data_IF_096459386727
#
_entry.id   IF_096459386727
#
_cell.length_a   1.000
_cell.length_b   1.000
_cell.length_c   1.000
_cell.angle_alpha   90.00
_cell.angle_beta   90.00
_cell.angle_gamma   90.00
#
_symmetry.space_group_name_H-M   'P 1'
#
loop_
_entity.id
_entity.type
_entity.pdbx_description
1 polymer ?
#
# COMPACT_ATOMS: atom_id res chain seq x y z
N UNK A 1 -36.62 1.45 4.02
CA UNK A 1 -35.26 1.64 4.96
C UNK A 1 -35.09 0.27 4.49
N UNK A 2 -33.80 0.42 3.18
CA UNK A 2 -32.88 -0.13 2.63
C UNK A 2 -32.08 -0.88 3.91
N UNK A 3 -32.06 -2.40 4.12
CA UNK A 3 -31.40 -2.82 4.63
C UNK A 3 -29.98 -3.11 4.40
N UNK A 4 -28.87 -2.15 4.41
CA UNK A 4 -28.02 -2.38 4.02
C UNK A 4 -26.69 -3.02 4.90
N UNK A 5 -25.95 -3.69 4.66
CA UNK A 5 -24.92 -4.56 5.73
C UNK A 5 -23.92 -2.87 6.02
N UNK A 6 -23.39 -2.98 6.98
CA UNK A 6 -22.82 -1.68 7.78
C UNK A 6 -21.21 -2.53 6.73
N UNK A 7 -20.68 -1.14 5.99
CA UNK A 7 -19.61 -1.63 5.51
C UNK A 7 -18.59 -2.04 6.36
N UNK A 8 -17.95 -2.03 7.10
CA UNK A 8 -17.34 -3.08 8.53
C UNK A 8 -17.60 -4.54 8.38
N UNK A 9 -19.06 -4.68 8.09
CA UNK A 9 -19.10 -5.71 7.97
C UNK A 9 -19.35 -6.35 6.82
N UNK A 10 -19.38 -5.95 5.50
CA UNK A 10 -19.22 -6.50 4.39
C UNK A 10 -17.60 -6.53 4.19
N UNK A 11 -16.66 -5.90 4.98
CA UNK A 11 -15.07 -6.10 4.72
C UNK A 11 -14.45 -6.99 5.66
N UNK A 12 -15.39 -7.30 6.58
CA UNK A 12 -15.44 -8.80 7.82
C UNK A 12 -15.69 -9.94 6.94
N UNK A 13 -16.95 -9.99 6.54
CA UNK A 13 -17.12 -11.06 5.42
C UNK A 13 -16.35 -11.08 4.31
N UNK A 14 -16.30 -10.15 3.85
CA UNK A 14 -15.13 -10.48 2.82
C UNK A 14 -13.71 -10.84 3.41
N UNK A 15 -13.29 -10.73 4.26
CA UNK A 15 -11.94 -11.06 5.14
C UNK A 15 -12.19 -12.72 5.45
N UNK A 16 -13.78 -13.17 5.83
CA UNK A 16 -14.04 -14.30 5.95
C UNK A 16 -14.38 -15.41 4.95
N UNK A 17 -14.01 -15.02 3.54
CA UNK A 17 -14.16 -16.01 2.88
C UNK A 17 -12.73 -16.43 2.53
N UNK A 18 -11.48 -15.75 2.66
CA UNK A 18 -10.21 -15.92 2.80
C UNK A 18 -9.93 -17.28 3.66
N UNK A 19 -10.58 -16.57 5.13
CA UNK A 19 -10.68 -17.90 6.22
C UNK A 19 -10.99 -19.11 5.34
N UNK A 20 -12.23 -19.06 5.07
CA UNK A 20 -12.61 -20.53 4.35
C UNK A 20 -12.25 -20.55 3.59
N UNK A 21 -11.90 -20.19 2.54
CA UNK A 21 -10.77 -20.58 1.46
C UNK A 21 -9.95 -21.59 1.58
N UNK A 22 -8.96 -20.94 2.68
CA UNK A 22 -7.79 -21.41 3.02
C UNK A 22 -8.06 -22.27 4.10
N UNK A 23 -8.61 -22.71 5.16
CA UNK A 23 -9.08 -23.17 6.12
C UNK A 23 -9.78 -24.36 5.84
N UNK A 24 -10.58 -24.48 5.34
CA UNK A 24 -11.73 -25.08 4.86
C UNK A 24 -12.19 -25.99 3.82
N UNK A 25 -11.21 -25.72 2.64
CA UNK A 25 -11.33 -25.97 1.28
C UNK A 25 -10.05 -26.62 1.06
N UNK A 26 -9.37 -27.44 0.22
CA UNK A 26 -8.25 -28.18 -0.42
C UNK A 26 -8.25 -26.86 -1.62
N UNK A 27 -6.60 -27.01 -2.05
CA UNK A 27 -5.85 -25.43 -2.90
C UNK A 27 -6.57 -25.96 -4.48
N UNK A 28 -7.05 -27.21 -4.68
CA UNK A 28 -7.56 -26.75 -6.07
C UNK A 28 -9.13 -27.26 -6.28
N UNK A 29 -9.85 -27.09 -4.92
CA UNK A 29 -11.37 -26.67 -5.29
C UNK A 29 -11.89 -25.39 -5.88
N UNK A 30 -13.07 -26.20 -6.75
CA UNK A 30 -13.30 -25.16 -7.61
C UNK A 30 -14.34 -24.21 -6.57
N UNK A 31 -14.28 -24.41 -5.28
CA UNK A 31 -15.20 -23.73 -4.62
C UNK A 31 -14.39 -22.24 -4.30
N UNK A 32 -13.04 -22.78 -4.34
CA UNK A 32 -12.18 -21.12 -4.03
C UNK A 32 -12.39 -20.27 -5.37
N UNK A 33 -12.53 -20.90 -6.46
CA UNK A 33 -12.88 -19.86 -8.14
C UNK A 33 -13.97 -19.40 -7.91
N UNK A 34 -15.01 -20.09 -7.16
CA UNK A 34 -16.21 -19.50 -7.00
C UNK A 34 -16.65 -18.38 -6.12
N UNK A 35 -15.79 -18.57 -5.02
CA UNK A 35 -15.82 -17.29 -4.36
C UNK A 35 -14.96 -16.05 -4.99
N UNK A 36 -14.09 -15.87 -5.70
CA UNK A 36 -13.58 -14.74 -6.07
C UNK A 36 -14.31 -13.92 -6.69
N UNK A 37 -15.25 -14.05 -7.61
CA UNK A 37 -16.08 -13.28 -7.95
C UNK A 37 -16.97 -12.39 -6.85
N UNK A 38 -17.92 -13.03 -6.10
CA UNK A 38 -18.01 -12.87 -4.76
C UNK A 38 -16.82 -11.90 -3.49
N UNK A 39 -16.14 -12.16 -3.82
CA UNK A 39 -15.17 -11.34 -2.89
C UNK A 39 -14.56 -10.11 -3.63
N UNK A 40 -14.61 -10.02 -4.98
CA UNK A 40 -14.82 -8.46 -5.69
C UNK A 40 -16.17 -8.04 -6.01
N UNK A 41 -17.22 -8.39 -5.49
CA UNK A 41 -18.38 -8.11 -5.65
C UNK A 41 -18.61 -6.96 -4.43
N UNK A 42 -17.70 -8.00 -3.39
CA UNK A 42 -18.21 -7.33 -1.70
C UNK A 42 -17.31 -5.67 -1.88
N UNK A 43 -16.14 -5.52 -2.66
CA UNK A 43 -15.33 -4.35 -2.77
C UNK A 43 -16.59 -3.42 -2.78
N UNK A 44 -17.23 -3.64 -4.36
CA UNK A 44 -18.38 -2.92 -5.08
C UNK A 44 -19.53 -2.24 -3.81
N UNK A 45 -19.64 -3.68 -3.04
CA UNK A 45 -21.03 -3.22 -2.10
C UNK A 45 -20.13 -2.29 -1.07
N UNK A 46 -18.86 -2.63 -0.49
CA UNK A 46 -18.35 -1.39 0.49
C UNK A 46 -18.08 -0.25 -0.49
N UNK A 47 -18.00 -0.07 -1.76
CA UNK A 47 -17.97 1.11 -1.84
C UNK A 47 -19.20 2.50 -2.18
N UNK A 48 -20.37 1.48 -2.68
CA UNK A 48 -21.69 2.00 -2.79
C UNK A 48 -22.42 2.39 -1.06
N UNK A 49 -21.68 1.54 0.11
CA UNK A 49 -22.18 2.12 0.92
C UNK A 49 -21.44 2.46 2.14
N UNK A 50 -20.42 3.02 1.90
CA UNK A 50 -19.35 3.42 2.59
C UNK A 50 -20.04 4.84 3.12
N UNK A 51 -20.55 5.73 2.55
CA UNK A 51 -21.62 6.81 3.04
C UNK A 51 -22.14 6.51 4.42
N UNK A 52 -22.32 5.48 4.63
CA UNK A 52 -22.83 5.57 6.50
C UNK A 52 -21.76 5.24 7.66
N UNK A 53 -20.49 5.48 6.68
CA UNK A 53 -19.22 5.25 7.63
C UNK A 53 -19.57 7.08 7.99
N UNK A 54 -20.02 8.08 7.34
CA UNK A 54 -20.29 9.39 8.02
C UNK A 54 -18.38 10.12 8.10
N UNK A 55 -17.78 9.47 7.59
CA UNK A 55 -15.94 9.76 8.03
C UNK A 55 -15.36 9.69 6.64
N UNK A 56 -14.89 10.61 5.77
CA UNK A 56 -14.60 10.37 4.48
C UNK A 56 -13.17 9.27 4.54
N UNK A 57 -12.05 9.67 5.43
CA UNK A 57 -10.81 8.41 6.22
C UNK A 57 -11.50 7.53 6.09
N UNK A 58 -12.58 7.29 7.05
CA UNK A 58 -12.85 5.54 7.19
C UNK A 58 -13.38 4.95 6.02
N UNK A 59 -13.98 5.93 4.78
CA UNK A 59 -14.40 5.66 3.73
C UNK A 59 -13.28 5.25 2.79
N UNK A 60 -12.49 6.13 2.67
CA UNK A 60 -11.15 6.05 1.77
C UNK A 60 -10.80 4.25 2.20
N UNK A 61 -10.46 4.65 3.79
CA UNK A 61 -9.66 3.70 3.63
C UNK A 61 -9.87 2.17 3.60
N UNK A 62 -11.36 1.90 4.44
CA UNK A 62 -12.30 0.77 4.63
C UNK A 62 -11.79 0.43 2.54
N UNK A 63 -12.41 1.10 1.53
CA UNK A 63 -12.63 0.70 0.25
C UNK A 63 -11.38 -0.02 -0.10
N UNK A 64 -9.97 0.98 0.12
CA UNK A 64 -9.08 0.54 -0.05
C UNK A 64 -8.70 -0.50 -0.08
N UNK A 65 -8.92 -0.80 1.45
CA UNK A 65 -8.33 -2.07 2.58
C UNK A 65 -9.16 -3.23 1.44
N UNK A 66 -10.79 -2.76 0.94
CA UNK A 66 -11.58 -4.13 0.67
C UNK A 66 -11.15 -4.42 -0.85
N UNK A 67 -10.60 -3.29 -1.42
CA UNK A 67 -9.86 -4.17 -2.95
C UNK A 67 -8.61 -4.47 -2.44
N UNK A 68 -7.64 -4.27 -1.10
CA UNK A 68 -6.35 -5.03 -1.12
C UNK A 68 -7.08 -6.60 -0.35
N UNK A 69 -7.83 -6.51 0.27
CA UNK A 69 -8.41 -8.21 0.35
C UNK A 69 -8.73 -9.01 -0.48
N UNK A 70 -9.88 -8.25 -1.30
CA UNK A 70 -9.63 -8.88 -2.29
C UNK A 70 -8.56 -9.09 -3.84
N UNK A 71 -7.24 -8.77 -3.28
CA UNK A 71 -6.33 -8.92 -4.28
C UNK A 71 -5.44 -10.16 -3.23
N UNK A 72 -5.37 -9.86 -1.67
CA UNK A 72 -5.28 -11.16 -0.72
C UNK A 72 -6.24 -12.48 -0.99
N UNK A 73 -7.29 -12.31 -1.51
CA UNK A 73 -7.57 -13.50 -1.27
C UNK A 73 -7.35 -13.77 -2.90
N UNK A 74 -7.42 -13.35 -4.01
CA UNK A 74 -6.95 -13.50 -5.41
C UNK A 74 -5.44 -14.72 -5.21
N UNK A 75 -4.16 -13.98 -3.84
CA UNK A 75 -2.93 -14.24 -4.22
C UNK A 75 -3.00 -15.70 -3.55
N UNK A 76 -3.63 -15.86 -2.20
CA UNK A 76 -3.73 -16.63 -0.68
C UNK A 76 -4.21 -17.94 -1.32
N UNK A 77 -5.63 -17.51 -1.98
CA UNK A 77 -6.40 -18.63 -2.04
C UNK A 77 -6.20 -19.74 -3.76
N UNK A 78 -6.04 -18.56 -4.40
CA UNK A 78 -5.81 -19.44 -6.08
C UNK A 78 -4.60 -19.53 -6.65
N UNK A 79 -3.51 -17.88 -6.08
CA UNK A 79 -2.18 -18.59 -6.97
C UNK A 79 -1.38 -18.96 -6.02
N UNK A 80 -1.28 -18.33 -4.72
CA UNK A 80 -0.26 -18.86 -4.01
C UNK A 80 -0.68 -20.27 -3.39
N UNK A 81 -1.65 -20.86 -3.45
CA UNK A 81 -2.46 -21.69 -2.96
C UNK A 81 -2.50 -22.62 -1.99
N UNK A 82 -2.88 -21.43 -0.67
CA UNK A 82 -2.66 -21.61 0.52
C UNK A 82 -3.17 -22.99 1.22
N UNK A 83 -2.59 -23.76 2.45
CA UNK A 83 -3.16 -25.00 2.46
C UNK A 83 -2.79 -25.08 4.17
N UNK A 84 -3.80 -25.29 4.79
CA UNK A 84 -3.78 -25.81 6.05
C UNK A 84 -3.07 -26.31 6.38
N UNK A 85 -2.60 -27.70 5.62
CA UNK A 85 -2.16 -28.99 5.63
C UNK A 85 -0.29 -28.41 6.03
N UNK A 86 -0.28 -27.56 5.43
CA UNK A 86 1.67 -27.13 5.29
C UNK A 86 1.37 -25.73 5.90
N UNK A 87 0.70 -25.40 6.30
CA UNK A 87 0.62 -23.76 7.60
C UNK A 87 0.90 -22.25 5.93
N UNK A 88 1.02 -22.99 5.41
CA UNK A 88 1.36 -22.10 3.92
C UNK A 88 0.90 -22.08 2.58
N UNK A 89 1.63 -21.77 1.52
CA UNK A 89 1.48 -21.97 0.10
C UNK A 89 2.43 -23.62 -0.10
N UNK A 90 1.82 -24.36 -0.70
CA UNK A 90 2.70 -25.78 -1.06
C UNK A 90 3.95 -25.40 -1.48
N UNK A 91 5.28 -26.32 -0.75
CA UNK A 91 6.55 -26.11 -1.46
C UNK A 91 6.63 -26.68 -2.44
N UNK A 92 7.27 -25.61 -3.43
CA UNK A 92 7.59 -25.86 -4.63
C UNK A 92 8.70 -27.41 -5.28
N UNK A 93 9.46 -27.35 -4.01
CA UNK A 93 9.97 -29.05 -4.15
C UNK A 93 9.52 -29.80 -3.22
N UNK A 94 9.23 -31.56 -3.40
CA UNK A 94 8.61 -32.43 -2.41
C UNK A 94 9.84 -32.31 -0.96
N UNK A 95 10.68 -31.77 -1.22
CA UNK A 95 12.00 -32.80 -0.13
C UNK A 95 12.46 -31.22 0.40
N UNK A 96 11.66 -30.17 0.78
CA UNK A 96 11.67 -28.95 1.88
C UNK A 96 10.41 -29.05 2.75
N UNK A 97 10.80 -29.58 4.17
CA UNK A 97 9.75 -29.25 4.77
C UNK A 97 10.07 -27.79 5.34
N UNK A 98 9.28 -26.57 5.13
CA UNK A 98 9.37 -25.16 5.51
C UNK A 98 9.02 -25.52 6.63
N UNK A 99 9.54 -24.84 7.82
CA UNK A 99 9.27 -24.98 9.30
C UNK A 99 8.16 -23.61 8.86
N UNK A 100 6.55 -24.00 8.98
CA UNK A 100 5.67 -23.06 8.76
C UNK A 100 4.98 -22.89 10.45
N UNK A 101 5.04 -21.52 10.49
CA UNK A 101 4.81 -21.27 12.45
C UNK A 101 3.18 -21.75 12.32
N UNK A 102 2.55 -22.74 11.51
CA UNK A 102 1.93 -22.96 11.86
C UNK A 102 1.46 -24.42 10.99
N UNK A 103 1.58 -25.73 12.60
CA UNK A 103 1.38 -27.13 12.98
C UNK A 103 0.26 -27.13 13.91
N UNK A 104 -0.75 -27.05 13.76
CA UNK A 104 -1.78 -27.50 14.91
C UNK A 104 -2.74 -28.77 14.29
N UNK A 105 -3.11 -29.42 15.16
CA UNK A 105 -3.89 -30.41 15.03
C UNK A 105 -5.74 -29.87 14.06
N UNK A 106 -6.23 -30.45 13.03
CA UNK A 106 -6.89 -30.13 12.51
C UNK A 106 -8.11 -29.61 13.21
N UNK A 107 -8.24 -29.35 13.98
CA UNK A 107 -9.67 -28.53 14.84
C UNK A 107 -10.17 -27.32 14.37
N UNK A 108 -11.34 -27.49 14.63
CA UNK A 108 -11.95 -25.92 14.03
C UNK A 108 -11.34 -24.92 14.34
N UNK A 109 -11.40 -24.42 15.55
CA UNK A 109 -10.46 -23.51 16.02
C UNK A 109 -9.12 -23.01 15.83
N UNK A 110 -8.02 -24.26 15.07
CA UNK A 110 -6.72 -23.92 14.50
C UNK A 110 -7.20 -23.62 12.71
N UNK A 111 -7.71 -24.50 12.26
CA UNK A 111 -8.55 -23.63 10.96
C UNK A 111 -9.18 -22.42 10.77
N UNK A 112 -9.34 -21.86 11.67
CA UNK A 112 -10.10 -20.24 11.59
C UNK A 112 -9.05 -19.75 11.89
N UNK A 113 -8.28 -20.21 12.98
CA UNK A 113 -6.94 -18.98 13.24
C UNK A 113 -5.78 -19.25 12.13
N UNK A 114 -5.55 -20.23 11.56
CA UNK A 114 -4.60 -20.01 10.33
C UNK A 114 -5.71 -19.61 9.38
N UNK A 115 -6.90 -19.23 8.88
CA UNK A 115 -7.29 -18.37 7.92
C UNK A 115 -7.55 -17.24 8.17
N UNK A 116 -7.28 -16.75 9.79
CA UNK A 116 -7.13 -15.30 10.10
C UNK A 116 -5.90 -14.43 9.13
N UNK A 117 -4.99 -16.22 10.14
CA UNK A 117 -3.44 -15.33 9.78
C UNK A 117 -3.13 -15.17 8.64
N UNK A 118 -3.45 -16.15 7.73
CA UNK A 118 -3.55 -15.62 6.11
C UNK A 118 -4.44 -15.32 5.34
N UNK A 119 -5.05 -14.44 6.09
CA UNK A 119 -6.10 -13.27 5.57
C UNK A 119 -5.40 -12.12 6.05
N UNK A 120 -5.00 -11.95 7.05
CA UNK A 120 -3.98 -10.63 7.59
C UNK A 120 -2.75 -10.28 7.67
N UNK A 121 -1.54 -11.67 7.40
CA UNK A 121 -0.46 -11.56 7.17
C UNK A 121 0.17 -11.00 6.02
N UNK A 122 -0.39 -9.61 5.28
CA UNK A 122 0.06 -9.06 4.33
C UNK A 122 1.78 -9.32 3.97
N UNK A 123 2.82 -9.02 5.01
CA UNK A 123 4.03 -8.86 4.85
C UNK A 123 4.57 -10.38 4.88
N UNK A 124 3.75 -11.17 5.91
CA UNK A 124 4.42 -12.54 6.27
C UNK A 124 5.67 -12.49 7.10
N UNK A 125 5.82 -11.61 7.96
CA UNK A 125 6.50 -11.09 8.82
C UNK A 125 7.24 -12.38 9.71
N UNK A 126 8.56 -12.55 9.59
CA UNK A 126 9.25 -13.04 10.74
C UNK A 126 8.89 -14.94 10.68
N UNK A 127 8.26 -15.23 9.37
CA UNK A 127 8.14 -16.26 8.22
C UNK A 127 9.00 -16.94 7.13
N UNK A 128 9.41 -17.94 6.55
CA UNK A 128 9.80 -18.77 5.69
C UNK A 128 9.07 -17.58 4.25
N UNK A 129 8.04 -17.09 4.96
CA UNK A 129 7.17 -16.62 3.52
C UNK A 129 7.13 -14.93 3.38
N UNK A 130 8.62 -14.57 4.16
CA UNK A 130 8.30 -12.78 4.43
C UNK A 130 8.48 -12.31 2.61
N UNK A 131 8.09 -10.93 2.69
CA UNK A 131 8.07 -10.44 1.36
C UNK A 131 9.74 -9.54 1.46
N UNK A 132 10.64 -9.79 0.58
CA UNK A 132 11.78 -9.01 0.40
C UNK A 132 11.77 -7.33 0.67
N UNK A 133 12.66 -6.85 1.87
CA UNK A 133 12.75 -5.61 1.84
C UNK A 133 12.47 -5.41 3.12
N UNK A 134 11.81 -5.70 3.74
CA UNK A 134 11.27 -5.67 5.52
C UNK A 134 12.14 -5.14 6.24
N UNK A 135 12.17 -3.81 6.54
CA UNK A 135 13.33 -2.90 7.81
C UNK A 135 13.37 -4.10 8.70
N UNK A 136 14.38 -4.51 9.15
CA UNK A 136 14.64 -4.73 10.15
C UNK A 136 14.42 -3.90 11.51
N UNK A 137 14.34 -4.67 12.78
CA UNK A 137 14.41 -3.88 14.48
C UNK A 137 15.62 -2.75 14.80
N UNK A 138 16.72 -3.71 14.20
CA UNK A 138 17.87 -2.65 13.90
C UNK A 138 18.28 -2.99 12.83
N UNK A 139 19.58 -1.80 12.39
CA UNK A 139 19.96 -1.87 10.72
C UNK A 139 21.28 -2.33 10.97
N UNK A 140 22.19 -2.19 12.47
CA UNK A 140 22.94 -2.76 12.54
C UNK A 140 23.03 -4.44 13.14
N UNK A 141 22.24 -4.91 13.89
CA UNK A 141 21.59 -6.20 13.96
C UNK A 141 20.64 -6.37 13.56
N UNK A 142 20.40 -6.97 11.98
CA UNK A 142 19.27 -7.66 11.39
C UNK A 142 18.36 -8.90 12.12
N UNK A 143 18.95 -9.50 13.09
CA UNK A 143 18.55 -10.74 13.55
C UNK A 143 18.17 -10.34 14.95
N UNK A 144 18.25 -9.22 15.46
CA UNK A 144 17.95 -8.33 16.28
C UNK A 144 16.52 -8.50 16.52
N UNK A 145 15.39 -8.90 17.68
CA UNK A 145 14.21 -8.77 17.61
C UNK A 145 13.86 -8.42 19.72
N UNK A 146 13.21 -7.18 19.24
CA UNK A 146 13.60 -6.49 21.09
C UNK A 146 12.10 -7.22 21.70
N UNK A 147 12.31 -7.22 23.08
CA UNK A 147 11.55 -7.69 23.95
C UNK A 147 10.23 -7.26 23.22
N UNK A 148 9.13 -8.33 24.07
CA UNK A 148 7.42 -7.71 24.49
C UNK A 148 7.66 -6.29 24.90
N UNK A 149 8.33 -6.21 26.18
CA UNK A 149 7.91 -4.51 26.44
C UNK A 149 8.92 -3.65 25.80
N UNK A 150 9.70 -4.01 25.43
CA UNK A 150 10.62 -3.07 24.79
C UNK A 150 9.88 -2.46 23.27
N UNK A 151 9.45 -3.39 22.59
CA UNK A 151 8.25 -2.63 21.56
C UNK A 151 7.36 -2.33 22.20
N UNK A 152 6.06 -2.86 22.96
CA UNK A 152 5.59 -2.23 23.08
C UNK A 152 5.14 -0.54 23.73
N UNK A 153 6.45 -0.26 24.61
CA UNK A 153 6.91 1.12 24.53
C UNK A 153 7.45 1.86 23.64
N UNK A 154 8.08 1.29 22.88
CA UNK A 154 8.53 2.01 21.59
C UNK A 154 7.29 2.37 20.22
N UNK A 155 6.89 1.44 20.57
CA UNK A 155 5.14 1.43 19.78
C UNK A 155 4.12 2.57 20.14
N UNK A 156 3.82 2.61 21.68
CA UNK A 156 3.33 3.55 22.07
C UNK A 156 3.82 4.97 22.02
N UNK A 157 5.08 5.14 22.47
CA UNK A 157 5.22 6.55 22.16
C UNK A 157 5.15 7.12 20.68
N UNK A 158 5.50 5.67 19.72
CA UNK A 158 5.27 6.47 18.29
C UNK A 158 4.11 6.61 18.14
N UNK A 159 2.91 6.15 18.37
CA UNK A 159 1.79 6.69 18.38
C UNK A 159 1.42 7.58 18.84
N UNK A 160 1.72 8.17 19.68
CA UNK A 160 1.86 9.19 20.72
C UNK A 160 2.11 10.32 20.24
N UNK A 161 3.23 10.13 19.94
CA UNK A 161 4.09 11.67 18.97
C UNK A 161 3.71 11.86 17.68
N UNK A 162 3.30 10.54 16.76
CA UNK A 162 2.67 10.31 15.72
C UNK A 162 1.04 11.25 15.22
N UNK A 163 0.44 11.09 16.84
CA UNK A 163 -1.01 11.27 16.44
C UNK A 163 -0.50 13.09 16.64
N UNK A 164 -0.14 13.14 18.10
CA UNK A 164 0.35 15.18 18.15
C UNK A 164 0.82 15.66 16.74
N UNK A 165 1.80 14.82 15.70
CA UNK A 165 2.30 15.81 14.69
C UNK A 165 1.03 15.63 13.76
N UNK A 166 -0.12 14.37 13.75
CA UNK A 166 -0.74 14.70 12.49
C UNK A 166 -1.83 15.73 13.14
N UNK A 167 -2.38 15.62 14.34
CA UNK A 167 -3.21 16.79 15.11
C UNK A 167 -2.30 18.78 14.55
N UNK A 168 -1.33 18.78 14.92
CA UNK A 168 -1.03 19.61 14.80
C UNK A 168 -0.82 19.89 13.37
N UNK A 169 -0.43 18.84 11.71
CA UNK A 169 -0.33 19.32 10.76
C UNK A 169 -1.72 19.79 10.19
N UNK A 170 -2.96 19.42 11.15
CA UNK A 170 -4.28 19.45 10.51
C UNK A 170 -4.79 20.47 11.46
N UNK A 171 -4.46 20.94 12.42
CA UNK A 171 -5.34 22.46 13.40
C UNK A 171 -5.22 23.65 13.06
N UNK A 172 -3.97 23.78 11.98
CA UNK A 172 -3.97 25.40 11.24
C UNK A 172 -4.13 25.37 9.85
N UNK A 173 -4.91 24.79 9.28
CA UNK A 173 -5.67 24.60 7.88
C UNK A 173 -7.09 25.95 7.53
N UNK A 174 -6.70 26.87 7.12
CA UNK A 174 -7.57 27.98 6.63
C UNK A 174 -8.17 27.27 5.17
N UNK A 175 -9.20 26.79 5.11
CA UNK A 175 -10.52 26.51 3.81
C UNK A 175 -10.06 27.27 2.98
N UNK A 176 -9.60 28.30 2.86
CA UNK A 176 -9.75 30.11 1.83
C UNK A 176 -8.51 29.44 1.03
N UNK A 177 -7.39 29.62 1.74
CA UNK A 177 -6.04 29.37 1.19
C UNK A 177 -5.71 27.78 1.15
N UNK A 178 -6.46 27.00 1.49
CA UNK A 178 -6.26 25.76 0.97
C UNK A 178 -7.26 25.58 -0.27
N UNK A 179 -8.30 25.71 -0.37
CA UNK A 179 -8.53 26.34 -2.13
C UNK A 179 -7.88 26.35 -3.39
N UNK A 180 -6.93 27.74 -2.96
CA UNK A 180 -6.10 28.02 -3.86
C UNK A 180 -5.29 27.87 -4.21
N UNK A 181 -4.95 26.96 -3.05
CA UNK A 181 -2.95 25.85 -3.23
C UNK A 181 -3.75 24.83 -3.61
N UNK A 182 -5.29 24.17 -3.91
CA UNK A 182 -4.95 22.68 -4.29
C UNK A 182 -5.78 22.60 -5.69
N UNK A 183 -6.24 23.71 -5.94
CA UNK A 183 -6.97 23.81 -7.53
C UNK A 183 -6.30 23.08 -8.48
N UNK A 184 -7.47 23.15 -9.22
CA UNK A 184 -7.58 21.48 -10.83
C UNK A 184 -5.97 22.34 -11.88
N UNK A 185 -6.65 23.75 -11.63
CA UNK A 185 -5.62 24.66 -12.66
C UNK A 185 -3.99 24.21 -12.07
N UNK A 186 -3.48 24.08 -11.24
CA UNK A 186 -2.20 24.05 -10.80
C UNK A 186 -1.85 22.67 -11.39
N UNK A 187 -2.56 21.72 -11.43
CA UNK A 187 -1.84 20.13 -11.54
C UNK A 187 -1.06 19.77 -12.79
N UNK A 188 -1.46 20.64 -14.15
CA UNK A 188 -0.55 20.30 -15.12
C UNK A 188 0.49 21.38 -14.60
N UNK A 189 2.07 21.40 -14.56
CA UNK A 189 3.05 21.86 -14.17
C UNK A 189 3.86 22.00 -15.67
N UNK A 190 3.58 20.94 -16.83
CA UNK A 190 4.83 20.65 -17.83
C UNK A 190 3.89 21.76 -19.74
N UNK A 191 2.82 22.32 -19.21
CA UNK A 191 2.18 23.11 -19.39
C UNK A 191 2.17 24.55 -19.77
N UNK A 192 2.66 24.40 -18.35
CA UNK A 192 2.37 25.88 -17.25
C UNK A 192 3.64 26.57 -16.85
N UNK A 193 5.00 25.99 -17.47
CA UNK A 193 6.53 25.77 -17.11
C UNK A 193 6.54 27.47 -17.12
N UNK A 194 6.25 28.33 -17.82
CA UNK A 194 6.40 29.74 -18.24
C UNK A 194 5.57 30.65 -17.25
N UNK A 195 4.70 30.56 -16.52
CA UNK A 195 3.61 30.65 -15.56
C UNK A 195 4.01 30.43 -14.07
N UNK A 196 4.89 29.30 -13.86
CA UNK A 196 4.96 29.35 -12.11
C UNK A 196 5.83 29.94 -11.62
N UNK A 197 5.47 30.66 -10.61
CA UNK A 197 6.09 31.11 -10.04
C UNK A 197 6.45 30.42 -8.74
N UNK A 198 7.90 31.58 -8.22
CA UNK A 198 8.29 30.71 -7.00
C UNK A 198 8.13 30.90 -5.67
N UNK A 199 6.93 31.15 -5.54
CA UNK A 199 5.91 31.05 -4.48
C UNK A 199 4.93 29.83 -4.60
N UNK A 200 4.20 29.12 -6.46
CA UNK A 200 3.65 28.67 -6.50
C UNK A 200 4.50 26.94 -6.35
N UNK A 201 5.85 27.10 -6.70
CA UNK A 201 7.06 25.97 -6.74
C UNK A 201 7.11 25.80 -4.90
N UNK A 202 7.27 26.80 -3.93
CA UNK A 202 7.80 26.22 -2.76
C UNK A 202 6.21 25.60 -2.04
N UNK A 203 5.18 26.38 -2.50
CA UNK A 203 3.72 25.82 -2.01
C UNK A 203 3.64 24.07 -3.09
N UNK A 204 4.29 24.21 -3.64
CA UNK A 204 4.14 22.68 -4.51
C UNK A 204 5.13 21.64 -3.70
N UNK A 205 6.14 21.69 -3.66
CA UNK A 205 6.87 21.19 -2.72
C UNK A 205 6.28 20.90 -1.24
N UNK A 206 6.07 22.11 -0.62
CA UNK A 206 5.43 21.73 0.70
C UNK A 206 4.57 21.41 1.13
N UNK A 207 3.51 21.55 0.04
CA UNK A 207 2.12 20.62 -0.18
C UNK A 207 2.49 19.15 -0.22
N UNK A 208 3.22 18.65 -1.75
CA UNK A 208 3.52 17.45 -1.62
C UNK A 208 4.20 16.49 -0.90
N UNK A 209 5.34 17.21 0.05
CA UNK A 209 5.87 17.12 1.28
C UNK A 209 4.97 16.40 2.37
N UNK A 210 4.30 17.51 2.66
CA UNK A 210 3.19 17.03 3.49
C UNK A 210 2.41 16.04 3.29
N UNK A 211 1.56 15.86 1.89
CA UNK A 211 0.90 15.09 1.47
C UNK A 211 1.49 13.25 1.73
N UNK A 212 2.64 13.29 1.55
CA UNK A 212 3.34 11.73 1.48
C UNK A 212 3.56 11.67 3.48
N UNK A 213 4.39 12.58 3.72
CA UNK A 213 4.56 12.71 5.36
C UNK A 213 2.98 11.82 6.51
N UNK A 214 1.89 12.77 5.88
CA UNK A 214 0.63 12.55 6.70
C UNK A 214 0.31 11.05 5.94
N UNK A 215 0.45 10.97 4.68
CA UNK A 215 0.67 9.22 4.49
C UNK A 215 1.35 7.94 5.53
N UNK A 216 2.35 8.46 5.36
CA UNK A 216 3.66 7.99 5.95
C UNK A 216 3.09 7.32 7.63
N UNK A 217 2.68 8.86 8.44
CA UNK A 217 2.27 8.61 9.64
C UNK A 217 1.29 8.35 10.01
N UNK A 218 0.14 8.14 9.13
CA UNK A 218 -1.27 7.46 8.88
C UNK A 218 -0.75 6.09 8.98
N UNK A 219 0.11 5.24 8.05
CA UNK A 219 0.66 3.97 7.78
C UNK A 219 1.41 3.87 8.96
N UNK A 220 1.90 4.63 9.51
CA UNK A 220 2.18 3.87 11.06
C UNK A 220 1.49 3.96 11.98
N UNK A 221 0.55 4.55 12.58
CA UNK A 221 -0.81 4.29 13.37
C UNK A 221 -1.62 2.90 13.00
N UNK A 222 -1.43 2.37 11.47
CA UNK A 222 -1.91 1.44 11.14
C UNK A 222 -1.68 -0.10 11.31
N UNK A 223 0.00 0.24 11.84
CA UNK A 223 0.87 -1.17 12.14
C UNK A 223 1.01 -1.02 13.33
N UNK A 224 1.24 0.20 14.23
CA UNK A 224 1.41 0.18 15.62
C UNK A 224 0.14 -0.17 16.42
N UNK A 225 -0.86 0.49 15.98
CA UNK A 225 -2.31 0.15 16.86
C UNK A 225 -2.43 -1.25 16.66
N UNK A 226 -2.77 -1.82 15.84
CA UNK A 226 -3.03 -3.72 15.49
C UNK A 226 -1.98 -4.10 16.61
N UNK A 227 -0.58 -4.02 15.72
CA UNK A 227 0.62 -4.18 16.62
C UNK A 227 0.52 -4.60 18.50
N UNK A 228 0.61 -3.27 18.57
CA UNK A 228 0.11 -3.59 20.15
C UNK A 228 -1.26 -4.19 20.70
N UNK A 229 -2.06 -4.00 19.88
CA UNK A 229 -3.31 -5.07 20.61
C UNK A 229 -2.69 -6.46 20.11
N UNK A 230 -1.89 -6.66 19.58
CA UNK A 230 -2.13 -8.26 18.76
C UNK A 230 -0.72 -8.75 19.81
N UNK A 231 0.23 -8.11 19.82
CA UNK A 231 1.41 -8.49 20.88
C UNK A 231 0.86 -8.26 22.31
N UNK A 232 -0.13 -7.64 22.77
CA UNK A 232 -0.06 -7.55 24.22
C UNK A 232 -0.96 -8.33 24.56
N UNK A 233 -2.36 -9.05 23.55
CA UNK A 233 -2.80 -9.85 23.90
C UNK A 233 -2.37 -11.33 23.90
N UNK A 234 -0.89 -11.47 22.95
CA UNK A 234 -0.66 -12.78 23.20
C UNK A 234 -1.01 -12.90 21.20
N UNK A 235 -1.43 -12.73 20.46
CA UNK A 235 -2.47 -13.27 19.56
C UNK A 235 -1.07 -13.17 18.26
N UNK A 236 0.14 -12.44 18.64
CA UNK A 236 1.20 -12.74 17.58
C UNK A 236 2.26 -12.14 18.24
N UNK A 237 3.57 -12.95 17.79
CA UNK A 237 5.01 -12.27 18.49
C UNK A 237 5.20 -11.40 18.00
N UNK A 238 6.39 -10.55 18.76
CA UNK A 238 7.04 -8.93 18.19
C UNK A 238 7.66 -9.20 16.72
N UNK A 239 8.41 -10.44 16.54
CA UNK A 239 8.96 -10.51 14.91
C UNK A 239 7.72 -10.49 13.98
N UNK A 240 6.64 -10.61 14.02
CA UNK A 240 5.66 -10.25 13.32
C UNK A 240 5.68 -8.37 12.90
N UNK A 241 5.63 -7.97 13.73
CA UNK A 241 5.67 -6.86 13.53
C UNK A 241 7.19 -5.70 13.40
N UNK A 242 7.78 -6.37 12.32
CA UNK A 242 8.86 -5.29 11.71
C UNK A 242 8.54 -3.81 11.53
N UNK A 243 9.34 -2.91 11.60
CA UNK A 243 8.65 -1.83 10.83
C UNK A 243 8.10 -1.84 9.46
N UNK A 244 6.87 -0.84 9.10
CA UNK A 244 6.39 -0.66 7.97
C UNK A 244 7.25 0.15 6.89
N UNK A 245 8.08 0.72 6.68
CA UNK A 245 9.12 1.28 5.79
C UNK A 245 10.68 1.28 6.27
N UNK A 246 11.43 1.17 5.26
CA UNK A 246 12.97 1.14 5.51
C UNK A 246 13.61 2.37 5.59
N UNK A 247 14.74 2.56 5.98
CA UNK A 247 15.51 4.02 5.96
C UNK A 247 15.04 4.76 4.28
N UNK A 248 14.81 5.80 4.67
CA UNK A 248 14.72 7.12 3.45
C UNK A 248 15.80 7.25 2.64
N UNK A 249 17.17 6.53 3.32
CA UNK A 249 18.08 6.76 2.67
C UNK A 249 18.42 5.84 1.74
N UNK A 250 17.29 5.39 1.67
CA UNK A 250 17.14 4.08 0.26
C UNK A 250 16.39 4.66 -0.80
N UNK A 251 15.78 5.76 -0.95
CA UNK A 251 14.70 6.45 -1.58
C UNK A 251 15.44 7.06 -2.73
N UNK A 252 16.51 7.22 -3.58
CA UNK A 252 17.35 7.77 -3.89
C UNK A 252 17.06 7.27 -5.23
N UNK A 253 15.99 6.07 -6.09
CA UNK A 253 15.85 6.05 -7.29
C UNK A 253 14.25 5.65 -6.61
N UNK A 254 13.40 5.88 -8.17
CA UNK A 254 11.81 5.49 -8.09
C UNK A 254 11.80 3.87 -7.69
N UNK A 255 12.50 3.36 -8.19
CA UNK A 255 12.33 1.49 -8.18
C UNK A 255 12.61 1.73 -6.57
N UNK A 256 13.75 1.60 -5.82
CA UNK A 256 13.79 1.82 -4.73
C UNK A 256 13.02 2.73 -3.46
N UNK A 257 12.60 3.79 -3.80
CA UNK A 257 11.36 4.60 -3.41
C UNK A 257 10.04 3.37 -3.14
N UNK A 258 9.48 2.78 -3.80
CA UNK A 258 8.58 2.54 -4.38
C UNK A 258 8.49 0.60 -3.91
N UNK A 259 10.32 0.00 -3.66
CA UNK A 259 9.96 -1.03 -3.78
C UNK A 259 11.01 -1.43 -2.89
N UNK A 260 11.72 -0.26 -2.17
CA UNK A 260 12.39 -0.76 -0.67
C UNK A 260 12.39 0.57 0.67
N UNK A 261 12.01 1.78 -0.01
CA UNK A 261 11.11 2.86 0.84
C UNK A 261 9.81 2.78 1.91
N UNK A 262 9.42 2.63 0.38
CA UNK A 262 7.67 3.11 1.22
C UNK A 262 7.30 1.78 1.21
N UNK A 263 5.69 1.46 2.27
CA UNK A 263 5.52 0.28 2.99
C UNK A 263 5.76 -0.92 2.20
N UNK A 264 5.87 -1.76 2.86
CA UNK A 264 6.00 -3.31 2.30
C UNK A 264 4.25 -3.80 2.32
N UNK A 265 3.21 -3.79 3.17
CA UNK A 265 2.27 -3.95 3.33
C UNK A 265 1.31 -4.47 1.85
N UNK A 266 1.58 -4.05 1.01
CA UNK A 266 0.68 -4.11 -0.48
C UNK A 266 1.55 -4.90 -1.44
N UNK A 267 2.10 -4.80 -1.22
CA UNK A 267 3.99 -5.71 -1.77
C UNK A 267 3.16 -7.23 -2.63
N UNK A 268 3.26 -8.08 -1.85
CA UNK A 268 3.00 -9.34 -2.26
C UNK A 268 1.28 -9.36 -2.58
N UNK A 269 0.63 -8.86 -2.49
CA UNK A 269 -1.15 -8.82 -2.64
C UNK A 269 -0.97 -8.46 -4.33
N UNK A 270 -0.08 -7.09 -4.55
CA UNK A 270 -0.06 -6.76 -5.68
C UNK A 270 0.61 -7.31 -6.82
N UNK A 271 1.55 -7.55 -6.26
CA UNK A 271 2.49 -8.05 -7.04
C UNK A 271 2.16 -9.72 -7.81
N UNK A 272 1.46 -10.42 -6.86
CA UNK A 272 0.90 -11.83 -7.30
C UNK A 272 0.36 -11.83 -8.19
N UNK A 273 -0.89 -11.22 -8.53
CA UNK A 273 -1.55 -11.27 -9.69
C UNK A 273 -0.82 -10.41 -10.66
N UNK A 274 -0.25 -9.38 -10.51
CA UNK A 274 0.60 -8.78 -11.89
C UNK A 274 1.46 -9.63 -12.38
N UNK A 275 2.31 -10.73 -11.62
CA UNK A 275 3.24 -11.35 -11.87
C UNK A 275 2.63 -12.68 -12.47
N UNK A 276 1.48 -13.06 -11.83
CA UNK A 276 0.74 -14.08 -12.89
C UNK A 276 0.00 -13.65 -14.22
N UNK A 277 -0.35 -12.46 -13.98
CA UNK A 277 -1.25 -11.92 -15.90
C UNK A 277 0.31 -11.80 -16.95
N UNK A 278 1.30 -11.44 -16.31
CA UNK A 278 2.53 -11.45 -16.76
C UNK A 278 2.93 -12.96 -17.28
N UNK A 279 2.80 -13.72 -16.81
CA UNK A 279 3.67 -14.97 -16.78
C UNK A 279 2.88 -16.02 -17.41
N UNK A 280 1.86 -16.23 -16.75
CA UNK A 280 0.32 -17.58 -17.09
C UNK A 280 -0.41 -16.63 -17.88
N UNK A 281 -0.72 -15.47 -18.52
CA UNK A 281 -1.96 -15.43 -18.79
C UNK A 281 -0.99 -14.79 -20.33
N UNK A 282 0.09 -13.46 -19.97
CA UNK A 282 0.02 -13.29 -21.34
C UNK A 282 1.28 -14.14 -21.73
N UNK A 283 1.99 -14.87 -20.92
CA UNK A 283 3.05 -15.67 -21.49
C UNK A 283 4.22 -15.31 -22.18
N UNK A 284 4.50 -14.05 -21.47
CA UNK A 284 5.86 -13.23 -21.43
C UNK A 284 6.79 -14.13 -21.14
N UNK A 285 7.66 -14.15 -22.43
CA UNK A 285 9.36 -14.46 -21.71
C UNK A 285 9.99 -13.49 -20.41
N UNK A 286 10.70 -14.96 -19.70
CA UNK A 286 11.04 -14.21 -18.25
C UNK A 286 12.41 -13.65 -18.58
N UNK A 287 12.70 -12.23 -17.93
CA UNK A 287 14.20 -11.75 -18.06
C UNK A 287 13.78 -10.93 -19.42
N UNK A 288 13.00 -10.55 -20.44
CA UNK A 288 13.02 -9.32 -20.93
C UNK A 288 11.97 -8.31 -20.84
N UNK A 289 12.62 -7.63 -21.09
CA UNK A 289 12.24 -5.91 -21.20
C UNK A 289 10.37 -5.89 -21.35
N UNK A 290 9.83 -6.63 -22.10
CA UNK A 290 8.59 -6.41 -22.22
C UNK A 290 7.54 -6.98 -20.72
N UNK A 291 8.31 -8.47 -20.56
CA UNK A 291 7.66 -8.69 -19.21
C UNK A 291 7.93 -7.82 -18.18
N UNK A 292 9.41 -7.61 -18.00
CA UNK A 292 9.13 -6.27 -17.14
C UNK A 292 8.46 -5.03 -16.92
N UNK A 293 8.18 -4.51 -17.86
CA UNK A 293 7.40 -3.34 -17.97
C UNK A 293 5.91 -3.64 -17.92
N UNK A 294 5.61 -4.85 -18.59
CA UNK A 294 4.13 -5.44 -18.08
C UNK A 294 4.05 -5.65 -17.27
N UNK A 295 5.37 -6.83 -16.31
CA UNK A 295 4.47 -6.55 -14.74
C UNK A 295 4.61 -4.59 -13.75
N UNK A 296 5.70 -4.12 -14.41
CA UNK A 296 5.24 -2.75 -13.63
C UNK A 296 4.42 -1.86 -14.07
N UNK A 297 3.64 -2.09 -15.01
CA UNK A 297 2.48 -1.27 -15.59
C UNK A 297 1.17 -2.20 -14.77
N UNK A 298 1.03 -3.59 -14.70
CA UNK A 298 0.08 -4.17 -13.70
C UNK A 298 -0.15 -3.98 -12.58
N UNK A 299 1.46 -3.87 -11.76
CA UNK A 299 1.73 -3.48 -10.57
C UNK A 299 0.81 -2.23 -10.15
N UNK A 300 1.57 -1.15 -11.24
CA UNK A 300 0.35 0.70 -10.75
C UNK A 300 -1.03 0.61 -10.88
N UNK A 301 -1.23 -0.20 -11.43
CA UNK A 301 -2.47 -0.50 -12.21
C UNK A 301 -3.16 -1.17 -11.02
N UNK A 302 -3.03 -1.86 -10.29
CA UNK A 302 -3.63 -2.72 -9.10
C UNK A 302 -3.48 -1.47 -7.95
N UNK A 303 -2.60 -0.62 -8.07
CA UNK A 303 -2.34 0.52 -6.52
C UNK A 303 -3.38 1.52 -7.44
N UNK A 304 -3.33 1.88 -8.67
CA UNK A 304 -4.71 2.53 -9.06
C UNK A 304 -6.25 2.39 -8.37
N UNK A 305 -7.23 0.92 -8.87
CA UNK A 305 -8.18 0.14 -8.13
C UNK A 305 -7.88 1.26 -6.52
N UNK A 306 -6.98 0.60 -5.90
CA UNK A 306 -6.93 0.58 -4.45
C UNK A 306 -7.19 1.72 -4.36
N UNK A 307 -6.47 3.12 -4.87
CA UNK A 307 -6.39 3.97 -4.00
C UNK A 307 -8.20 4.76 -4.91
N UNK A 308 -8.48 4.82 -6.62
CA UNK A 308 -9.51 5.06 -7.01
C UNK A 308 -10.69 4.42 -6.05
N UNK A 309 -10.85 2.95 -5.51
CA UNK A 309 -11.83 2.77 -4.74
C UNK A 309 -11.95 3.55 -3.72
N UNK A 310 -10.68 4.04 -2.34
CA UNK A 310 -11.12 4.98 -1.50
C UNK A 310 -11.49 6.12 -1.94
N UNK A 311 -10.94 6.91 -3.24
CA UNK A 311 -11.34 8.17 -3.50
C UNK A 311 -12.63 8.14 -3.81
N UNK A 312 -13.58 7.06 -4.24
CA UNK A 312 -14.95 6.98 -4.89
C UNK A 312 -15.80 6.89 -3.51
N UNK A 313 -15.11 6.08 -2.67
CA UNK A 313 -15.71 5.96 -1.60
C UNK A 313 -15.83 6.96 -0.64
N UNK A 314 -14.88 7.75 -0.69
CA UNK A 314 -14.95 9.22 0.03
C UNK A 314 -15.52 10.28 -1.08
N UNK A 315 -16.10 10.14 -1.73
CA UNK A 315 -16.50 10.99 -2.37
C UNK A 315 -16.62 11.69 -3.73
N UNK A 316 -15.23 11.32 -4.28
CA UNK A 316 -14.31 12.07 -5.30
C UNK A 316 -15.38 10.74 -6.83
N UNK A 317 -15.07 11.55 -7.42
CA UNK A 317 -15.85 10.83 -8.26
C UNK A 317 -15.16 10.44 -9.48
N UNK A 318 -15.21 9.61 -10.24
CA UNK A 318 -14.35 8.31 -10.76
C UNK A 318 -13.66 9.11 -12.42
N UNK A 319 -14.11 10.13 -12.95
CA UNK A 319 -13.36 11.43 -13.53
C UNK A 319 -12.53 12.42 -12.87
N UNK A 320 -12.48 12.30 -11.61
CA UNK A 320 -11.68 13.08 -10.42
C UNK A 320 -10.43 12.53 -10.14
N UNK A 321 -10.70 11.38 -9.80
CA UNK A 321 -9.48 10.33 -9.40
C UNK A 321 -8.46 10.65 -9.86
N UNK A 322 -7.32 11.34 -9.34
CA UNK A 322 -6.49 11.43 -9.54
C UNK A 322 -5.02 9.79 -9.89
N UNK A 323 -5.61 8.88 -9.06
CA UNK A 323 -5.07 7.84 -9.01
C UNK A 323 -4.30 7.24 -10.26
N UNK A 324 -5.13 6.79 -11.32
CA UNK A 324 -4.57 6.42 -12.51
C UNK A 324 -3.74 7.40 -13.19
N UNK A 325 -3.88 8.56 -13.18
CA UNK A 325 -2.68 9.47 -13.25
C UNK A 325 -1.16 9.54 -12.93
N UNK A 326 -1.51 9.35 -11.59
CA UNK A 326 -0.40 9.44 -10.37
C UNK A 326 0.41 8.05 -11.12
N UNK A 327 -0.38 6.66 -10.60
CA UNK A 327 0.40 5.98 -10.49
C UNK A 327 0.85 5.03 -11.78
N UNK A 328 0.32 5.30 -12.77
CA UNK A 328 0.13 4.35 -14.33
C UNK A 328 1.70 5.08 -14.79
N UNK A 329 1.87 6.59 -14.44
CA UNK A 329 2.92 7.34 -14.80
C UNK A 329 4.08 7.07 -14.16
N UNK A 330 4.14 5.99 -13.35
CA UNK A 330 5.20 5.60 -12.68
C UNK A 330 5.91 4.61 -13.04
N UNK A 331 5.30 4.34 -14.37
CA UNK A 331 5.60 2.64 -15.27
C UNK A 331 7.05 3.64 -16.05
N UNK A 332 6.17 5.07 -16.88
CA UNK A 332 7.20 5.81 -17.35
C UNK A 332 8.25 6.74 -16.12
N UNK A 333 8.33 6.77 -15.43
CA UNK A 333 9.69 6.63 -14.31
C UNK A 333 10.26 6.16 -14.32
N UNK A 334 10.22 4.80 -14.37
CA UNK A 334 11.07 3.70 -14.36
C UNK A 334 11.37 3.48 -15.40
N UNK A 335 10.75 3.59 -16.82
CA UNK A 335 11.38 3.60 -18.17
C UNK A 335 13.15 4.48 -18.05
N UNK A 336 12.33 5.85 -18.12
CA UNK A 336 13.62 6.92 -17.54
C UNK A 336 14.71 6.73 -16.56
N UNK A 337 14.69 6.32 -15.59
CA UNK A 337 15.13 6.12 -15.00
C UNK A 337 16.55 5.13 -15.27
N UNK A 338 15.67 3.82 -15.94
CA UNK A 338 16.73 2.51 -16.55
C UNK A 338 17.34 3.60 -17.95
N UNK A 339 16.82 4.34 -18.50
CA UNK A 339 17.36 4.63 -19.60
C UNK A 339 18.62 5.79 -19.23
N UNK A 340 18.27 6.72 -18.15
CA UNK A 340 19.53 7.30 -17.51
C UNK A 340 20.71 6.68 -16.81
N UNK A 341 20.02 5.69 -16.13
CA UNK A 341 20.91 4.63 -15.96
C UNK A 341 21.82 3.78 -16.87
N UNK A 342 21.43 3.67 -18.01
CA UNK A 342 21.97 3.30 -19.22
C UNK A 342 22.83 4.33 -19.72
N UNK A 343 22.60 4.53 -19.77
CA UNK A 343 23.49 6.39 -20.81
C UNK A 343 24.61 6.15 -19.70
N UNK A 344 24.28 6.94 -18.12
CA UNK A 344 25.07 7.27 -17.10
C UNK A 344 26.75 5.97 -17.58
N UNK A 345 26.17 4.54 -17.58
CA UNK A 345 27.25 3.68 -17.80
C UNK A 345 27.94 3.30 -18.70
N UNK A 346 27.26 3.91 -19.54
CA UNK A 346 28.44 3.87 -21.26
C UNK A 346 29.14 4.85 -20.90
N UNK A 347 28.82 6.09 -20.60
CA UNK A 347 29.48 7.60 -20.82
C UNK A 347 30.53 7.75 -19.63
N UNK A 348 30.06 7.23 -18.35
CA UNK A 348 30.23 7.90 -17.33
C UNK A 348 31.89 6.73 -16.77
N UNK A 349 32.99 6.70 -16.55
CA UNK A 349 34.19 5.54 -16.07
C UNK A 349 33.65 4.66 -14.88
N UNK A 350 34.45 3.80 -15.35
CA UNK A 350 33.32 2.51 -14.24
C UNK A 350 33.63 2.98 -12.95
N UNK A 351 34.29 3.69 -11.99
CA UNK A 351 34.47 3.85 -10.82
C UNK A 351 33.39 4.84 -10.62
N UNK A 352 33.25 5.91 -11.43
CA UNK A 352 32.02 6.56 -11.30
C UNK A 352 30.20 6.10 -11.36
N UNK A 353 30.36 4.92 -11.62
CA UNK A 353 29.46 4.37 -11.37
C UNK A 353 28.35 4.38 -10.00
N UNK A 354 29.04 3.97 -9.15
CA UNK A 354 28.67 3.91 -7.99
C UNK A 354 29.48 4.45 -6.40
N UNK A 355 29.11 6.02 -7.08
CA UNK A 355 29.61 6.97 -5.85
C UNK A 355 28.52 7.59 -4.94
N UNK A 356 29.23 8.52 -4.52
CA UNK A 356 28.04 9.33 -3.22
C UNK A 356 27.26 10.27 -4.37
N UNK A 357 27.96 11.25 -5.06
CA UNK A 357 27.41 11.83 -6.05
C UNK A 357 25.86 11.37 -7.30
N UNK A 358 26.22 9.66 -7.59
CA UNK A 358 25.32 8.92 -7.92
C UNK A 358 23.68 9.14 -7.46
N UNK A 359 24.31 8.73 -6.01
CA UNK A 359 23.17 8.91 -4.99
C UNK A 359 22.58 10.23 -4.99
N UNK A 360 23.20 11.48 -5.09
CA UNK A 360 22.74 13.01 -5.30
C UNK A 360 21.58 13.02 -6.17
N UNK A 361 21.92 12.42 -7.59
CA UNK A 361 21.17 13.11 -8.64
C UNK A 361 20.12 11.99 -8.82
N UNK A 362 20.50 10.71 -7.89
CA UNK A 362 19.38 10.15 -7.75
C UNK A 362 18.44 10.71 -6.97
N UNK A 363 18.50 11.33 -5.29
CA UNK A 363 17.29 12.10 -4.82
C UNK A 363 16.64 13.47 -5.59
N UNK A 364 17.59 14.02 -6.22
CA UNK A 364 17.23 15.17 -7.18
C UNK A 364 15.73 14.52 -8.80
N UNK A 365 16.64 13.22 -8.99
CA UNK A 365 15.41 12.74 -9.65
C UNK A 365 14.04 12.31 -9.08
N UNK A 366 14.32 11.72 -8.13
CA UNK A 366 13.02 11.11 -7.69
C UNK A 366 12.05 12.49 -6.78
N UNK A 367 12.92 13.23 -5.91
CA UNK A 367 12.58 14.45 -5.77
C UNK A 367 11.57 15.39 -7.09
N UNK A 368 12.35 15.80 -8.08
CA UNK A 368 11.72 15.95 -9.60
C UNK A 368 10.61 15.50 -10.17
N UNK A 369 10.88 14.01 -10.04
CA UNK A 369 9.60 13.58 -10.86
C UNK A 369 8.37 13.44 -9.50
N UNK A 370 8.49 13.55 -8.10
CA UNK A 370 7.90 13.46 -7.15
C UNK A 370 6.68 15.13 -6.67
N UNK A 371 7.74 15.75 -6.93
CA UNK A 371 7.46 17.30 -7.92
C UNK A 371 6.45 17.48 -8.98
N UNK A 372 6.99 16.86 -9.73
CA UNK A 372 5.87 16.83 -11.25
C UNK A 372 4.40 16.13 -10.61
N UNK A 373 4.73 14.91 -10.39
CA UNK A 373 3.41 13.90 -10.60
C UNK A 373 2.99 14.25 -9.17
N UNK A 374 3.31 14.33 -7.76
CA UNK A 374 2.70 14.06 -6.82
C UNK A 374 1.37 15.06 -6.39
N UNK A 375 0.80 16.19 -7.49
CA UNK A 375 -0.50 16.98 -7.38
C UNK A 375 -1.18 16.11 -8.55
N UNK A 376 -1.28 15.20 -9.53
CA UNK A 376 -2.32 15.01 -10.13
C UNK A 376 -3.37 14.29 -9.25
N UNK A 377 -2.49 13.17 -7.73
CA UNK A 377 -3.24 12.50 -6.78
C UNK A 377 -3.64 13.27 -5.38
N UNK A 378 -2.61 14.55 -5.41
CA UNK A 378 -2.56 14.55 -3.51
C UNK A 378 -4.01 15.98 -3.92
N UNK A 379 -3.53 16.91 -5.39
CA UNK A 379 -4.68 17.45 -4.89
C UNK A 379 -6.29 17.60 -5.09
N UNK A 380 -6.59 16.59 -5.86
CA UNK A 380 -8.43 16.09 -5.96
C UNK A 380 -8.33 15.62 -4.62
N UNK A 381 -7.23 14.65 -4.06
CA UNK A 381 -7.86 14.06 -2.54
C UNK A 381 -7.77 15.31 -1.40
N UNK A 382 -7.00 16.39 -1.96
CA UNK A 382 -6.50 17.48 -0.65
C UNK A 382 -7.81 18.45 -0.40
N UNK A 383 -8.44 18.52 -1.64
CA UNK A 383 -9.77 19.43 -2.04
C UNK A 383 -11.19 18.54 -1.59
N UNK A 384 -10.97 17.10 -1.35
CA UNK A 384 -12.39 16.28 -1.21
C UNK A 384 -12.11 16.07 0.03
N UNK A 385 -11.42 15.83 1.20
CA UNK A 385 -11.06 15.56 2.48
C UNK A 385 -11.42 17.54 3.49
N UNK A 386 -11.76 18.09 2.80
CA UNK A 386 -12.16 19.56 3.44
C UNK A 386 -13.53 20.06 2.84
N UNK A 387 -14.41 19.13 2.14
CA UNK A 387 -15.70 19.58 2.19
C UNK A 387 -15.98 20.81 1.20
N UNK A 388 -14.92 20.91 -0.17
CA UNK A 388 -15.04 21.70 -0.99
C UNK A 388 -16.03 21.47 -2.16
N UNK A 389 -16.90 20.20 -1.59
CA UNK A 389 -17.72 19.85 -2.76
C UNK A 389 -19.20 20.48 -2.73
N UNK A 390 -19.44 21.89 -4.11
CA UNK A 390 -20.56 22.35 -4.09
C UNK A 390 -21.75 21.71 -3.94
N UNK A 391 -22.61 22.00 -2.44
CA UNK A 391 -23.54 20.93 -2.38
C UNK A 391 -23.09 19.67 -1.53
N UNK A 392 -22.46 19.61 -0.19
CA UNK A 392 -22.02 18.82 0.60
C UNK A 392 -21.05 19.66 1.89
N UNK A 393 -22.25 18.97 2.77
CA UNK A 393 -21.59 19.49 4.46
C UNK A 393 -20.58 18.79 4.35
N UNK A 394 -19.15 20.06 4.68
CA UNK A 394 -17.70 19.43 5.30
C UNK A 394 -17.85 18.36 5.99
N UNK A 395 -17.11 17.30 6.24
CA UNK A 395 -16.74 15.94 6.14
C UNK A 395 -16.02 16.26 8.50
N UNK A 396 -15.78 17.54 8.78
CA UNK A 396 -15.19 17.91 9.51
C UNK A 396 -15.76 18.57 9.88
N UNK A 397 -15.93 19.28 11.53
CA UNK A 397 -16.74 20.25 12.02
C UNK A 397 -15.26 21.10 11.82
N UNK A 398 -15.54 21.99 11.07
CA UNK A 398 -14.78 23.63 11.02
C UNK A 398 -15.96 24.27 12.73
N UNK A 399 -15.08 24.23 13.64
CA UNK A 399 -14.85 24.77 14.98
C UNK A 399 -15.21 26.43 14.59
#
# INVERSE_FOLDING_TARGET
MEWYLHPWSLLVFQTSLIVFAVGFTRPGSLIRLALWPLALYLVFRFVATAHVLGNGFHMSFGASDAWLTFLQYWDVALLSKWDFDYGGPQPKAADKKEKTPWRKQPTLWNRIGFGIYAASSYRCSGTPFEVPNLAPFDEKDPSYVPSKAAYLRKAAIRVVVVYLMLDAMTSFNDPESMRSIFADEKIPLLSRLSSLTFDEAVMRTFTSFSFWLVNYLVLILFFDIPGIICVSTGLSGVEWWRPPFRSITEAFTLRRYWGVFWHQSVRKRINAPANWITKDVLRLPRGTLLARYVAVILTFTMSTFQHATGDVASGISISRTGSPSFFLVQALGFMMEDLFQYIWRQVAPAWAHNTWYTKVFGYIWVFAWMFWCTPFYAFPVSANNRGEQPGRPAILPVQ
#
